data_IF_057851026841
#
_entry.id   IF_057851026841
#
_cell.length_a   1.000
_cell.length_b   1.000
_cell.length_c   1.000
_cell.angle_alpha   90.00
_cell.angle_beta   90.00
_cell.angle_gamma   90.00
#
_symmetry.space_group_name_H-M   'P 1'
#
loop_
_entity.id
_entity.type
_entity.pdbx_description
1 polymer ?
#
# COMPACT_ATOMS: atom_id res chain seq x y z
N UNK A 1 12.17 -34.15 -66.69
CA UNK A 1 12.31 -33.31 -66.09
C UNK A 1 12.00 -33.12 -64.46
N UNK A 2 13.39 -33.24 -64.02
CA UNK A 2 13.15 -33.14 -62.29
C UNK A 2 12.27 -31.89 -61.74
N UNK A 3 11.19 -31.96 -61.24
CA UNK A 3 10.66 -30.94 -60.10
C UNK A 3 11.82 -30.60 -58.92
N UNK A 4 12.20 -29.34 -58.54
CA UNK A 4 12.61 -29.25 -57.24
C UNK A 4 12.09 -29.19 -55.97
N UNK A 5 11.91 -29.76 -55.12
CA UNK A 5 11.43 -29.32 -53.29
C UNK A 5 12.00 -27.69 -52.97
N UNK A 6 11.41 -27.13 -53.35
CA UNK A 6 11.82 -25.63 -52.14
C UNK A 6 11.06 -26.37 -50.68
N UNK A 7 11.95 -26.06 -49.66
CA UNK A 7 11.39 -26.28 -48.63
C UNK A 7 10.54 -25.10 -47.81
N UNK A 8 9.05 -25.56 -47.79
CA UNK A 8 8.22 -24.91 -47.11
C UNK A 8 8.87 -24.48 -46.02
N UNK A 9 8.86 -22.81 -45.45
CA UNK A 9 8.86 -22.44 -43.78
C UNK A 9 7.90 -22.73 -43.29
N UNK A 10 7.70 -23.73 -42.91
CA UNK A 10 6.40 -23.35 -41.96
C UNK A 10 6.59 -22.07 -40.74
N UNK A 11 6.26 -20.93 -40.98
CA UNK A 11 6.19 -20.47 -39.60
C UNK A 11 5.39 -21.01 -38.57
N UNK A 12 5.77 -20.99 -37.70
CA UNK A 12 5.21 -21.36 -36.14
C UNK A 12 4.06 -20.37 -36.27
N UNK A 13 2.54 -20.39 -36.71
CA UNK A 13 1.88 -19.77 -35.99
C UNK A 13 1.01 -20.14 -35.17
N UNK A 14 0.66 -19.87 -34.03
CA UNK A 14 0.18 -20.37 -32.59
C UNK A 14 -1.57 -21.39 -33.08
N UNK A 15 -1.01 -22.19 -32.11
CA UNK A 15 -2.50 -22.91 -32.68
C UNK A 15 -3.79 -22.30 -32.29
N UNK A 16 -4.70 -22.31 -32.79
CA UNK A 16 -6.01 -21.22 -32.64
C UNK A 16 -7.21 -22.36 -32.53
N UNK A 17 -7.43 -22.28 -30.64
CA UNK A 17 -8.42 -23.26 -30.56
C UNK A 17 -9.79 -22.39 -29.85
N UNK A 18 -10.70 -22.42 -31.23
CA UNK A 18 -11.83 -21.98 -31.33
C UNK A 18 -12.75 -22.48 -31.09
N UNK A 19 -13.33 -23.80 -29.82
CA UNK A 19 -14.02 -23.99 -29.63
C UNK A 19 -13.66 -25.08 -27.53
N UNK A 20 -14.83 -25.60 -27.13
CA UNK A 20 -14.92 -26.27 -25.61
C UNK A 20 -13.96 -27.33 -25.65
N UNK A 21 -13.14 -27.15 -24.62
CA UNK A 21 -12.01 -28.27 -24.29
C UNK A 21 -12.41 -28.82 -23.08
N UNK A 22 -13.41 -29.94 -23.34
CA UNK A 22 -13.91 -30.97 -21.66
C UNK A 22 -12.73 -32.39 -21.57
N UNK A 23 -11.37 -31.50 -21.41
CA UNK A 23 -10.18 -32.52 -20.92
C UNK A 23 -9.43 -31.87 -20.30
N UNK A 24 -8.71 -32.14 -19.39
CA UNK A 24 -6.85 -31.46 -19.07
C UNK A 24 -6.20 -31.27 -20.22
N UNK A 25 -5.65 -30.11 -20.46
CA UNK A 25 -4.87 -29.94 -21.53
C UNK A 25 -3.71 -29.43 -20.66
N UNK A 26 -2.45 -29.53 -21.44
CA UNK A 26 -1.27 -29.47 -20.97
C UNK A 26 -0.19 -29.20 -22.27
N UNK A 27 0.05 -27.84 -22.06
CA UNK A 27 1.38 -26.95 -22.98
C UNK A 27 2.62 -26.93 -22.37
N UNK A 28 3.45 -27.33 -23.27
CA UNK A 28 4.76 -26.90 -23.01
C UNK A 28 5.19 -28.42 -22.99
N UNK A 29 6.51 -28.60 -22.76
CA UNK A 29 7.41 -29.85 -22.24
C UNK A 29 8.02 -30.61 -23.75
N UNK A 30 7.83 -29.41 -24.51
CA UNK A 30 8.43 -30.44 -25.94
C UNK A 30 9.36 -30.00 -26.84
N UNK A 31 10.42 -29.27 -25.97
CA UNK A 31 11.58 -28.51 -26.73
C UNK A 31 12.02 -27.27 -27.59
N UNK A 32 10.48 -26.82 -27.45
CA UNK A 32 10.33 -24.96 -28.45
C UNK A 32 9.34 -24.64 -27.60
N UNK A 33 8.89 -22.93 -28.07
CA UNK A 33 7.68 -22.60 -27.75
C UNK A 33 6.70 -22.80 -28.17
N UNK A 34 5.89 -23.68 -27.28
CA UNK A 34 4.29 -24.03 -27.99
C UNK A 34 3.44 -23.19 -27.84
N UNK A 35 3.20 -22.44 -28.20
CA UNK A 35 1.89 -20.93 -28.16
C UNK A 35 0.42 -21.43 -28.65
N UNK A 36 -0.43 -21.06 -27.69
CA UNK A 36 -2.28 -21.32 -27.89
C UNK A 36 -2.46 -19.87 -27.64
N UNK A 37 -3.28 -19.31 -28.63
CA UNK A 37 -3.63 -18.14 -28.69
C UNK A 37 -4.72 -18.45 -28.68
N UNK A 38 -6.41 -18.19 -27.72
CA UNK A 38 -7.76 -18.40 -27.68
C UNK A 38 -8.31 -17.28 -27.83
N UNK A 39 -9.31 -17.20 -28.54
CA UNK A 39 -10.84 -16.15 -28.72
C UNK A 39 -10.21 -15.48 -29.77
N UNK A 40 -9.73 -15.63 -31.23
CA UNK A 40 -8.81 -14.77 -32.13
C UNK A 40 -10.46 -14.55 -33.02
N UNK A 41 -11.15 -15.65 -33.29
CA UNK A 41 -12.36 -14.65 -34.17
C UNK A 41 -13.59 -15.23 -33.44
N UNK A 42 -14.03 -15.84 -32.29
CA UNK A 42 -15.83 -15.72 -32.08
C UNK A 42 -15.41 -16.54 -30.38
N UNK A 43 -15.69 -15.52 -29.21
CA UNK A 43 -15.64 -15.89 -27.57
C UNK A 43 -15.58 -17.30 -26.99
N UNK A 44 -15.38 -17.90 -27.06
CA UNK A 44 -14.81 -19.10 -26.08
C UNK A 44 -15.06 -19.26 -24.54
N UNK A 45 -15.11 -20.00 -24.13
CA UNK A 45 -15.22 -20.49 -22.63
C UNK A 45 -14.68 -21.72 -23.06
N UNK A 46 -12.79 -22.04 -22.69
CA UNK A 46 -12.25 -22.88 -22.89
C UNK A 46 -11.99 -23.80 -22.04
N UNK A 47 -12.00 -24.08 -20.76
CA UNK A 47 -11.88 -24.92 -19.59
C UNK A 47 -13.24 -25.15 -18.89
N UNK A 48 -13.80 -26.07 -18.34
CA UNK A 48 -14.43 -26.53 -17.30
C UNK A 48 -13.22 -27.41 -15.80
N UNK A 49 -12.61 -27.90 -16.86
CA UNK A 49 -11.36 -28.95 -16.23
C UNK A 49 -10.22 -27.95 -16.16
N UNK A 50 -9.29 -28.86 -15.62
CA UNK A 50 -7.75 -27.85 -15.36
C UNK A 50 -7.05 -27.74 -16.31
N UNK A 51 -6.38 -27.06 -16.63
CA UNK A 51 -5.83 -26.22 -17.59
C UNK A 51 -4.04 -26.22 -17.39
N UNK A 52 -3.28 -26.80 -18.05
CA UNK A 52 -1.69 -26.67 -17.38
C UNK A 52 -1.00 -26.18 -18.48
N UNK A 53 -0.07 -25.21 -17.59
CA UNK A 53 0.81 -24.52 -18.81
C UNK A 53 2.16 -24.93 -18.21
N UNK A 54 3.25 -25.89 -18.42
CA UNK A 54 5.03 -26.04 -18.18
C UNK A 54 5.48 -25.37 -18.77
N UNK A 55 6.46 -25.69 -18.68
CA UNK A 55 8.07 -24.86 -19.67
C UNK A 55 7.97 -24.59 -20.85
N UNK A 56 8.34 -23.36 -21.16
CA UNK A 56 8.07 -22.56 -22.51
C UNK A 56 6.71 -22.64 -23.55
N UNK A 57 5.53 -23.38 -22.45
CA UNK A 57 4.16 -23.61 -22.65
C UNK A 57 3.51 -22.01 -22.52
N UNK A 58 3.02 -20.86 -23.86
CA UNK A 58 2.66 -19.75 -23.57
C UNK A 58 1.21 -19.84 -23.79
N UNK A 59 0.37 -19.10 -23.53
CA UNK A 59 -1.24 -19.16 -23.42
C UNK A 59 -1.52 -17.57 -23.72
N UNK A 60 -2.15 -17.19 -24.41
CA UNK A 60 -2.98 -16.01 -24.80
C UNK A 60 -4.56 -16.21 -24.37
N UNK A 61 -5.22 -15.94 -23.33
CA UNK A 61 -6.46 -15.68 -23.57
C UNK A 61 -6.92 -14.11 -23.73
N UNK A 62 -7.42 -14.42 -24.94
CA UNK A 62 -7.23 -12.86 -26.01
C UNK A 62 -9.00 -12.41 -26.39
N UNK A 63 -9.17 -11.34 -26.76
CA UNK A 63 -10.28 -11.14 -27.62
C UNK A 63 -9.60 -9.77 -28.61
N UNK A 64 -10.13 -10.11 -30.17
CA UNK A 64 -9.84 -8.98 -30.68
C UNK A 64 -11.54 -8.73 -31.82
N UNK A 65 -11.82 -7.46 -32.07
CA UNK A 65 -12.79 -7.74 -32.87
C UNK A 65 -12.22 -6.59 -34.08
N UNK A 66 -12.52 -7.04 -35.40
CA UNK A 66 -11.90 -5.89 -36.87
C UNK A 66 -12.65 -5.33 -37.00
N UNK A 67 -13.94 -5.46 -36.54
CA UNK A 67 -15.38 -5.27 -37.43
C UNK A 67 -16.25 -4.07 -36.29
N UNK A 68 -15.56 -3.01 -36.59
CA UNK A 68 -16.36 -1.62 -36.19
C UNK A 68 -17.24 -1.09 -36.41
N UNK A 69 -18.13 -1.88 -38.02
CA UNK A 69 -19.07 -1.34 -38.77
C UNK A 69 -20.71 -1.57 -38.22
N UNK A 70 -20.75 -2.32 -37.34
CA UNK A 70 -21.90 -2.74 -37.11
C UNK A 70 -22.22 -3.06 -35.15
N UNK A 71 -23.23 -2.30 -34.67
CA UNK A 71 -24.12 -2.60 -33.95
C UNK A 71 -24.41 -3.78 -33.40
N UNK A 72 -23.25 -4.71 -33.21
CA UNK A 72 -23.05 -6.32 -32.85
C UNK A 72 -23.56 -6.14 -31.44
N UNK A 73 -24.44 -7.31 -30.91
CA UNK A 73 -24.92 -6.88 -29.62
C UNK A 73 -24.14 -7.84 -28.38
N UNK A 74 -24.13 -7.54 -27.36
CA UNK A 74 -22.67 -7.52 -26.54
C UNK A 74 -22.36 -9.44 -26.58
N UNK A 75 -23.00 -9.93 -26.45
CA UNK A 75 -23.09 -11.41 -26.79
C UNK A 75 -21.96 -12.07 -27.50
N UNK A 76 -21.88 -11.49 -28.76
CA UNK A 76 -21.29 -11.78 -30.09
C UNK A 76 -19.31 -10.88 -30.17
N UNK A 77 -19.37 -10.07 -28.87
CA UNK A 77 -17.95 -9.91 -28.89
C UNK A 77 -16.80 -10.51 -28.47
N UNK A 78 -15.55 -11.61 -29.25
CA UNK A 78 -14.98 -12.38 -28.51
C UNK A 78 -14.16 -12.32 -27.68
N UNK A 79 -14.82 -12.60 -26.29
CA UNK A 79 -13.74 -12.70 -25.28
C UNK A 79 -13.44 -14.03 -24.55
N UNK A 80 -12.24 -14.35 -24.87
CA UNK A 80 -11.45 -15.73 -23.93
C UNK A 80 -11.59 -15.94 -22.85
N UNK A 81 -12.10 -17.15 -22.03
CA UNK A 81 -12.37 -17.32 -20.75
C UNK A 81 -11.44 -18.72 -20.45
N UNK A 82 -10.27 -18.77 -19.52
CA UNK A 82 -9.84 -19.78 -19.31
C UNK A 82 -9.95 -19.94 -17.76
N UNK A 83 -10.25 -20.91 -17.08
CA UNK A 83 -10.55 -21.27 -15.99
C UNK A 83 -9.44 -22.31 -15.50
N UNK A 84 -9.26 -22.53 -13.95
CA UNK A 84 -8.68 -23.65 -13.39
C UNK A 84 -7.55 -24.18 -13.82
N UNK A 85 -7.01 -22.67 -14.47
CA UNK A 85 -5.07 -23.38 -14.68
C UNK A 85 -4.34 -22.89 -14.37
N UNK A 86 -3.57 -23.59 -14.00
CA UNK A 86 -1.93 -24.56 -13.61
C UNK A 86 -0.72 -23.46 -14.31
N UNK A 87 -0.14 -22.63 -13.76
CA UNK A 87 0.81 -22.76 -14.41
C UNK A 87 1.91 -22.64 -13.85
N UNK A 88 2.69 -23.52 -14.11
CA UNK A 88 3.63 -24.49 -13.33
C UNK A 88 5.56 -23.28 -14.07
N UNK A 89 6.75 -23.56 -13.14
CA UNK A 89 7.41 -22.70 -13.37
C UNK A 89 8.24 -23.00 -15.00
N UNK A 90 8.57 -21.69 -15.44
CA UNK A 90 8.43 -21.83 -16.93
C UNK A 90 7.44 -21.24 -17.90
N UNK A 91 6.42 -22.04 -17.54
CA UNK A 91 5.14 -21.11 -18.08
C UNK A 91 4.26 -19.86 -18.03
N UNK A 92 3.87 -19.60 -19.15
CA UNK A 92 3.36 -18.14 -19.40
C UNK A 92 1.81 -18.61 -19.55
N UNK A 93 1.38 -17.39 -19.05
CA UNK A 93 -0.29 -16.90 -19.63
C UNK A 93 -0.40 -15.33 -19.43
N UNK A 94 -1.13 -15.08 -20.99
CA UNK A 94 -1.65 -13.65 -21.06
C UNK A 94 -3.11 -13.01 -21.34
N UNK A 95 -3.28 -12.77 -20.10
CA UNK A 95 -4.94 -12.25 -20.17
C UNK A 95 -4.94 -10.62 -20.80
N UNK A 96 -5.48 -10.65 -22.49
CA UNK A 96 -5.63 -9.34 -22.69
C UNK A 96 -6.57 -9.39 -23.57
N UNK A 97 -7.90 -8.63 -22.85
CA UNK A 97 -9.17 -7.95 -23.10
C UNK A 97 -10.06 -9.78 -22.47
N UNK A 98 -9.34 -10.78 -22.27
CA UNK A 98 -9.83 -11.51 -21.72
C UNK A 98 -10.30 -11.86 -20.02
N UNK A 99 -10.92 -13.06 -20.04
CA UNK A 99 -10.97 -13.49 -18.44
C UNK A 99 -10.33 -14.22 -17.99
N UNK A 100 -9.33 -15.08 -16.92
CA UNK A 100 -8.73 -15.84 -15.83
C UNK A 100 -9.19 -16.21 -14.71
N UNK A 101 -10.28 -17.34 -14.67
CA UNK A 101 -10.52 -17.27 -13.09
C UNK A 101 -9.89 -18.81 -12.39
N UNK A 102 -9.73 -18.79 -11.47
CA UNK A 102 -9.48 -19.67 -10.73
C UNK A 102 -7.87 -20.00 -11.22
N UNK A 103 -7.09 -19.23 -10.88
CA UNK A 103 -5.83 -19.51 -11.51
C UNK A 103 -4.69 -20.23 -10.37
N UNK A 104 -4.14 -21.17 -10.21
CA UNK A 104 -2.87 -21.17 -9.55
C UNK A 104 -0.98 -20.87 -10.73
N UNK A 105 -0.83 -20.19 -10.18
CA UNK A 105 0.98 -19.83 -10.63
C UNK A 105 1.79 -20.17 -9.42
N UNK A 106 2.56 -21.33 -9.91
CA UNK A 106 3.11 -21.90 -9.18
C UNK A 106 4.74 -22.05 -9.53
N UNK A 107 5.66 -20.69 -9.22
CA UNK A 107 6.44 -20.37 -9.78
C UNK A 107 6.53 -20.40 -11.65
N UNK A 108 5.51 -20.16 -12.44
CA UNK A 108 5.09 -19.27 -13.51
C UNK A 108 4.70 -17.95 -13.66
N UNK A 109 4.55 -17.15 -14.51
CA UNK A 109 3.99 -15.93 -15.05
C UNK A 109 2.59 -16.07 -15.20
N UNK A 110 1.86 -14.84 -14.74
CA UNK A 110 0.31 -14.28 -15.26
C UNK A 110 0.89 -12.92 -15.55
N UNK A 111 0.60 -12.21 -17.06
CA UNK A 111 0.46 -10.77 -17.24
C UNK A 111 -1.23 -10.47 -17.64
N UNK A 112 -1.16 -9.44 -17.07
CA UNK A 112 -3.33 -9.07 -17.08
C UNK A 112 -2.84 -7.40 -17.92
N UNK A 113 -3.41 -7.39 -18.95
CA UNK A 113 -2.89 -6.30 -19.93
C UNK A 113 -4.79 -5.60 -20.16
N UNK A 114 -4.79 -4.54 -20.51
CA UNK A 114 -6.03 -4.50 -21.32
C UNK A 114 -5.43 -4.41 -23.28
N UNK A 115 -6.66 -4.70 -23.51
CA UNK A 115 -6.45 -4.46 -25.23
C UNK A 115 -6.21 -3.15 -25.30
N UNK A 116 -4.83 -3.02 -26.73
CA UNK A 116 -4.42 -2.38 -27.26
C UNK A 116 -4.98 -2.59 -28.65
N UNK A 117 -6.25 -2.17 -28.70
CA UNK A 117 -6.18 -1.80 -30.26
C UNK A 117 -7.58 -0.49 -30.62
N UNK A 118 -8.63 -0.65 -30.09
CA UNK A 118 -9.42 0.26 -30.29
C UNK A 118 -9.55 1.85 -30.95
N UNK A 119 -9.50 2.29 -31.88
CA UNK A 119 -9.73 3.55 -32.13
C UNK A 119 -10.68 4.56 -31.09
N UNK A 120 -9.91 5.36 -30.84
CA UNK A 120 -10.54 6.70 -29.55
C UNK A 120 -12.11 7.49 -30.26
N UNK A 121 -12.17 6.85 -31.23
CA UNK A 121 -13.27 8.36 -31.74
C UNK A 121 -14.40 7.53 -31.46
N UNK A 122 -14.85 6.39 -30.95
CA UNK A 122 -16.32 5.44 -30.57
C UNK A 122 -16.50 5.38 -29.17
N UNK A 123 -15.74 5.65 -27.92
CA UNK A 123 -15.94 6.18 -26.53
C UNK A 123 -17.46 6.27 -26.03
N UNK A 124 -18.49 6.32 -27.07
CA UNK A 124 -19.58 6.53 -26.87
C UNK A 124 -20.36 5.24 -26.64
N UNK A 125 -20.40 4.36 -26.97
CA UNK A 125 -20.71 3.24 -26.74
C UNK A 125 -19.99 2.31 -25.76
N UNK A 126 -18.87 2.28 -25.57
CA UNK A 126 -18.02 1.82 -24.63
C UNK A 126 -18.45 1.80 -23.36
N UNK A 127 -19.28 1.24 -22.62
CA UNK A 127 -18.92 1.40 -21.09
C UNK A 127 -17.69 1.05 -20.41
N UNK A 128 -17.42 1.47 -19.32
CA UNK A 128 -16.04 1.35 -18.76
C UNK A 128 -15.64 -0.23 -18.59
N UNK A 129 -14.64 -0.41 -19.24
CA UNK A 129 -14.09 -2.10 -19.02
C UNK A 129 -13.68 -2.43 -20.69
N UNK A 130 -13.04 -2.03 -21.62
CA UNK A 130 -12.06 -3.75 -21.91
C UNK A 130 -11.06 -4.21 -21.20
N UNK A 131 -11.65 -4.86 -20.02
CA UNK A 131 -11.50 -5.22 -18.96
C UNK A 131 -10.29 -6.41 -19.21
N UNK A 132 -9.25 -6.51 -18.98
CA UNK A 132 -8.69 -8.03 -18.97
C UNK A 132 -8.85 -8.12 -17.44
N UNK A 133 -9.13 -9.23 -17.12
CA UNK A 133 -9.40 -9.62 -15.47
C UNK A 133 -8.96 -10.94 -15.61
N UNK A 134 -8.08 -11.28 -13.91
CA UNK A 134 -8.08 -12.21 -13.57
C UNK A 134 -8.77 -12.12 -12.13
N UNK A 135 -9.62 -13.49 -11.68
CA UNK A 135 -10.11 -13.58 -11.03
C UNK A 135 -10.10 -15.11 -10.03
N UNK A 136 -9.55 -14.26 -8.30
CA UNK A 136 -9.46 -15.78 -8.07
C UNK A 136 -8.00 -16.54 -7.88
N UNK A 137 -7.07 -15.50 -8.08
CA UNK A 137 -5.36 -15.86 -8.59
C UNK A 137 -5.09 -16.41 -7.15
N UNK A 138 -4.34 -17.62 -7.31
CA UNK A 138 -3.32 -18.10 -6.16
C UNK A 138 -1.77 -17.63 -6.78
N UNK A 139 -0.93 -17.23 -6.03
CA UNK A 139 0.53 -16.81 -6.52
C UNK A 139 1.03 -17.44 -5.21
N UNK A 140 2.18 -18.23 -5.76
CA UNK A 140 3.29 -19.15 -4.92
C UNK A 140 4.09 -19.61 -5.53
N UNK A 141 5.14 -20.04 -4.77
CA UNK A 141 6.83 -20.76 -4.97
C UNK A 141 7.57 -20.11 -6.24
N UNK A 142 7.75 -18.70 -6.11
CA UNK A 142 8.16 -17.59 -7.04
C UNK A 142 7.49 -17.81 -7.89
N UNK A 143 5.83 -18.13 -8.13
CA UNK A 143 5.18 -17.19 -9.34
C UNK A 143 4.87 -15.53 -9.69
N UNK A 144 4.43 -15.05 -10.54
CA UNK A 144 4.57 -13.61 -10.87
C UNK A 144 3.12 -13.65 -11.67
N UNK A 145 2.33 -12.60 -10.83
CA UNK A 145 1.25 -11.87 -11.59
C UNK A 145 1.51 -10.59 -11.58
N UNK A 146 1.11 -10.58 -13.04
CA UNK A 146 1.89 -8.77 -13.36
C UNK A 146 0.82 -7.99 -13.57
N UNK A 147 0.08 -7.25 -13.26
CA UNK A 147 -1.12 -6.08 -13.56
C UNK A 147 -0.99 -4.76 -14.26
N UNK A 148 -1.18 -4.27 -15.23
CA UNK A 148 -0.66 -3.75 -16.50
C UNK A 148 -2.07 -2.70 -16.45
N UNK A 149 -1.71 -1.91 -17.25
CA UNK A 149 -2.79 -0.97 -17.92
C UNK A 149 -3.87 -1.36 -18.16
N UNK A 150 -4.94 -1.00 -17.64
CA UNK A 150 -6.69 -1.65 -17.48
C UNK A 150 -6.59 -2.88 -17.36
N UNK A 151 -5.72 -3.71 -16.62
CA UNK A 151 -5.83 -5.11 -16.04
C UNK A 151 -6.05 -5.22 -15.27
N UNK A 152 -7.04 -6.05 -14.27
CA UNK A 152 -8.04 -6.18 -12.98
C UNK A 152 -7.61 -7.21 -12.24
N UNK A 153 -6.79 -7.28 -11.18
CA UNK A 153 -6.66 -8.72 -10.45
C UNK A 153 -7.71 -8.50 -9.59
N UNK A 154 -8.75 -9.46 -9.09
CA UNK A 154 -9.37 -9.75 -8.08
C UNK A 154 -9.14 -10.88 -7.28
N UNK A 155 -9.36 -10.23 -5.86
CA UNK A 155 -9.03 -11.93 -4.74
C UNK A 155 -8.05 -12.56 -4.70
N UNK A 156 -6.85 -11.59 -5.24
CA UNK A 156 -5.43 -12.62 -5.89
C UNK A 156 -5.20 -12.90 -3.85
N UNK A 157 -4.66 -14.28 -3.84
CA UNK A 157 -4.11 -14.12 -2.83
C UNK A 157 -2.25 -15.47 -2.93
N UNK A 158 -1.80 -13.78 -2.53
CA UNK A 158 -0.07 -14.10 -2.91
C UNK A 158 0.33 -14.41 -1.38
N UNK A 159 1.27 -16.07 -1.86
CA UNK A 159 1.63 -17.03 -0.79
C UNK A 159 2.97 -17.37 -0.93
N UNK A 160 4.16 -18.26 -0.02
CA UNK A 160 5.45 -18.01 -0.14
C UNK A 160 6.11 -17.77 -1.26
N UNK A 161 6.81 -16.72 -1.61
CA UNK A 161 7.68 -16.46 -2.62
C UNK A 161 7.03 -15.76 -3.67
N UNK A 162 5.37 -16.15 -3.45
CA UNK A 162 4.84 -15.44 -4.49
C UNK A 162 4.84 -14.03 -4.77
N UNK A 163 4.51 -13.56 -5.82
CA UNK A 163 4.68 -11.50 -6.12
C UNK A 163 3.26 -11.68 -6.74
N UNK A 164 3.10 -10.39 -6.35
CA UNK A 164 1.85 -9.36 -7.47
C UNK A 164 2.42 -8.13 -7.58
N UNK A 165 2.36 -7.73 -8.98
CA UNK A 165 2.88 -6.65 -9.52
C UNK A 165 1.98 -5.34 -9.95
N UNK A 166 1.87 -4.29 -9.71
CA UNK A 166 0.40 -3.61 -9.81
C UNK A 166 1.28 -2.76 -10.39
N UNK A 167 1.26 -2.26 -12.00
CA UNK A 167 1.93 -1.49 -12.35
C UNK A 167 1.07 -0.26 -12.73
N UNK A 168 1.21 1.07 -13.43
CA UNK A 168 0.59 1.92 -14.06
C UNK A 168 -0.79 1.44 -14.70
N UNK A 169 -1.75 2.38 -13.79
CA UNK A 169 -3.14 1.93 -14.49
C UNK A 169 -3.43 0.58 -14.32
N UNK A 170 -3.00 -0.59 -14.03
CA UNK A 170 -3.75 -1.66 -13.39
C UNK A 170 -4.42 -1.59 -11.88
N UNK A 171 -5.24 -2.26 -11.66
CA UNK A 171 -5.92 -2.37 -10.52
C UNK A 171 -6.14 -3.99 -10.23
N UNK A 172 -5.77 -3.94 -8.65
CA UNK A 172 -5.63 -4.87 -8.00
C UNK A 172 -6.49 -4.84 -6.73
N UNK A 173 -8.06 -5.57 -6.59
CA UNK A 173 -8.84 -5.74 -5.83
C UNK A 173 -8.70 -6.58 -4.87
N UNK A 174 -8.87 -6.66 -3.64
CA UNK A 174 -9.03 -7.21 -2.11
C UNK A 174 -8.00 -8.70 -2.21
N UNK A 175 -7.07 -8.06 -2.74
CA UNK A 175 -5.62 -9.04 -2.58
C UNK A 175 -5.34 -9.62 -1.35
N UNK A 176 -4.99 -10.49 -0.92
CA UNK A 176 -4.33 -11.24 0.34
C UNK A 176 -3.53 -11.62 0.13
N UNK A 177 -2.12 -11.17 1.01
CA UNK A 177 -1.07 -11.47 1.28
C UNK A 177 -0.90 -11.81 2.62
N UNK A 178 -0.47 -13.60 2.20
CA UNK A 178 0.07 -14.38 3.13
C UNK A 178 1.43 -14.38 3.49
N UNK A 179 1.97 -15.49 3.95
CA UNK A 179 3.12 -15.60 4.60
C UNK A 179 3.87 -16.04 3.60
N UNK A 180 5.11 -15.13 3.58
CA UNK A 180 6.43 -15.30 2.33
C UNK A 180 5.82 -14.28 1.04
N UNK A 181 4.35 -13.93 0.93
CA UNK A 181 3.85 -13.25 0.16
C UNK A 181 4.18 -11.71 -0.33
N UNK A 182 4.58 -11.20 -1.63
CA UNK A 182 4.69 -9.98 -1.51
C UNK A 182 3.83 -9.19 -2.72
N UNK A 183 3.35 -8.25 -2.38
CA UNK A 183 2.36 -7.32 -2.86
C UNK A 183 3.22 -5.76 -3.25
N UNK A 184 3.57 -5.71 -4.49
CA UNK A 184 4.13 -4.52 -4.94
C UNK A 184 3.29 -3.68 -5.76
N UNK A 185 3.13 -2.04 -5.96
CA UNK A 185 2.07 -1.01 -6.08
C UNK A 185 3.17 -0.13 -6.64
N UNK A 186 3.25 -0.45 -7.81
CA UNK A 186 4.20 0.66 -8.45
C UNK A 186 3.25 2.29 -8.79
N UNK A 187 4.41 3.10 -9.56
CA UNK A 187 3.98 4.26 -10.07
C UNK A 187 2.48 4.23 -10.45
N UNK A 188 1.22 4.83 -10.10
CA UNK A 188 0.15 4.86 -10.96
C UNK A 188 -0.54 3.76 -11.26
N UNK A 189 0.06 2.63 -10.06
CA UNK A 189 -0.72 1.31 -10.29
C UNK A 189 -1.93 1.35 -8.78
N UNK A 190 -2.90 0.79 -9.26
CA UNK A 190 -4.60 0.92 -8.07
C UNK A 190 -4.56 -0.19 -6.85
N UNK A 191 -4.96 -0.48 -5.80
CA UNK A 191 -5.10 -1.35 -5.01
C UNK A 191 -6.04 -1.12 -3.79
N UNK A 192 -6.95 -1.64 -3.89
CA UNK A 192 -8.18 -1.63 -2.77
C UNK A 192 -8.42 -3.14 -2.25
N UNK A 193 -8.49 -2.72 -0.48
CA UNK A 193 -8.79 -3.18 0.11
C UNK A 193 -7.69 -4.72 0.36
N UNK A 194 -6.74 -4.56 0.49
CA UNK A 194 -5.71 -5.45 0.30
C UNK A 194 -5.59 -6.25 1.49
N UNK A 195 -5.46 -7.57 2.33
CA UNK A 195 -5.27 -8.07 3.85
C UNK A 195 -3.99 -8.08 3.96
N UNK A 196 -2.96 -7.85 4.61
CA UNK A 196 -2.18 -7.98 5.15
C UNK A 196 -1.94 -9.32 6.42
N UNK A 197 -1.80 -10.53 6.21
CA UNK A 197 -1.61 -11.23 7.49
C UNK A 197 -0.39 -11.54 7.64
N UNK A 198 0.04 -12.20 8.79
CA UNK A 198 1.17 -12.69 8.99
C UNK A 198 2.17 -12.78 8.08
N UNK A 199 3.43 -12.54 8.44
CA UNK A 199 4.28 -12.93 7.55
C UNK A 199 4.21 -11.99 5.64
N UNK A 200 3.00 -11.54 5.34
CA UNK A 200 2.79 -11.13 4.11
C UNK A 200 3.22 -9.41 4.02
N UNK A 201 3.62 -9.18 3.06
CA UNK A 201 4.46 -7.80 3.10
C UNK A 201 3.74 -7.04 1.51
N UNK A 202 3.11 -5.49 1.96
CA UNK A 202 2.69 -4.73 0.80
C UNK A 202 3.69 -3.56 0.90
N UNK A 203 4.39 -3.24 -0.59
CA UNK A 203 5.28 -1.95 -1.16
C UNK A 203 4.52 -1.36 -1.58
N UNK A 204 3.98 -0.16 -1.23
CA UNK A 204 3.90 1.17 -2.16
C UNK A 204 4.88 2.00 -2.68
N UNK A 205 4.84 2.13 -3.88
CA UNK A 205 5.62 3.15 -4.73
C UNK A 205 4.51 3.97 -5.31
N UNK A 206 3.45 4.14 -5.16
CA UNK A 206 2.53 4.89 -5.93
C UNK A 206 2.00 5.94 -5.83
N UNK A 207 1.20 6.48 -6.44
CA UNK A 207 0.96 8.44 -6.25
C UNK A 207 -0.60 8.78 -5.69
N UNK A 208 -1.40 7.72 -5.40
CA UNK A 208 -2.75 8.11 -4.41
C UNK A 208 -3.79 6.67 -4.38
N UNK A 209 -3.73 5.75 -5.72
CA UNK A 209 -4.69 5.17 -5.61
C UNK A 209 -4.48 3.78 -4.91
N UNK A 210 -3.83 4.02 -3.86
CA UNK A 210 -3.89 2.66 -2.54
C UNK A 210 -4.80 3.07 -1.37
N UNK A 211 -5.80 2.29 -0.93
CA UNK A 211 -6.80 2.21 0.29
C UNK A 211 -7.06 0.87 0.17
N UNK A 212 -8.15 1.37 1.86
CA UNK A 212 -8.42 0.44 2.37
C UNK A 212 -7.57 -0.67 3.06
N UNK A 213 -6.34 -0.93 2.75
CA UNK A 213 -5.41 -2.01 3.11
C UNK A 213 -6.01 -2.33 4.80
N UNK A 214 -5.75 -3.21 5.24
CA UNK A 214 -5.48 -4.10 6.30
C UNK A 214 -4.53 -4.50 6.74
N UNK A 215 -4.14 -4.37 7.99
CA UNK A 215 -2.40 -4.96 8.11
C UNK A 215 -2.53 -5.04 9.45
N UNK A 216 -2.53 -6.61 9.52
CA UNK A 216 -2.87 -7.56 10.54
C UNK A 216 -1.74 -7.57 11.32
N UNK A 217 -1.60 -8.51 12.42
CA UNK A 217 -0.57 -8.83 12.99
C UNK A 217 0.44 -9.42 12.62
N UNK A 218 1.40 -8.93 12.60
CA UNK A 218 2.59 -9.81 11.61
C UNK A 218 2.67 -9.50 10.64
N UNK A 219 2.02 -8.90 9.86
CA UNK A 219 1.96 -8.26 8.38
C UNK A 219 2.01 -6.82 8.70
N UNK A 220 2.71 -6.51 7.51
CA UNK A 220 3.56 -4.98 7.29
C UNK A 220 3.45 -4.55 6.00
N UNK A 221 2.74 -3.28 5.76
CA UNK A 221 2.74 -2.14 4.97
C UNK A 221 3.80 -1.27 5.07
N UNK A 222 5.10 -1.16 3.47
CA UNK A 222 6.01 -0.23 3.57
C UNK A 222 5.45 1.06 2.63
N UNK A 223 5.58 2.24 2.91
CA UNK A 223 5.15 3.44 1.72
C UNK A 223 6.06 3.68 1.38
N UNK A 224 7.09 4.03 0.45
CA UNK A 224 8.20 4.63 0.25
C UNK A 224 7.87 4.88 -1.24
N UNK A 225 8.00 6.10 -1.82
CA UNK A 225 8.24 7.06 -2.80
C UNK A 225 9.87 7.54 -3.35
N UNK A 226 10.43 7.47 -4.18
CA UNK A 226 11.94 7.93 -4.15
C UNK A 226 11.74 9.06 -5.01
N UNK A 227 12.52 10.06 -4.48
CA UNK A 227 12.12 11.51 -4.13
C UNK A 227 12.31 12.08 -6.28
N UNK A 228 12.13 11.71 -7.20
CA UNK A 228 13.27 11.93 -8.33
C UNK A 228 12.30 12.27 -9.23
N UNK A 229 10.79 11.59 -9.10
CA UNK A 229 9.38 12.45 -9.87
C UNK A 229 8.99 13.62 -9.19
N UNK A 230 8.84 14.55 -10.40
CA UNK A 230 8.24 15.66 -10.11
C UNK A 230 6.20 15.48 -9.52
N UNK A 231 6.39 15.97 -8.60
CA UNK A 231 4.58 15.97 -8.00
C UNK A 231 4.34 14.36 -7.58
N UNK A 232 4.90 13.53 -7.18
CA UNK A 232 4.80 12.54 -6.17
C UNK A 232 4.58 12.58 -5.01
N UNK A 233 3.02 12.68 -4.89
CA UNK A 233 2.57 11.96 -3.33
C UNK A 233 2.76 10.51 -2.93
N UNK A 234 3.58 9.72 -2.66
CA UNK A 234 3.46 8.54 -1.92
C UNK A 234 2.38 8.43 -1.15
N UNK A 235 0.92 7.90 -1.50
CA UNK A 235 -0.06 8.18 -0.52
C UNK A 235 -1.08 7.24 -0.99
N UNK A 236 -1.29 6.56 0.53
CA UNK A 236 -2.28 5.56 1.17
C UNK A 236 -3.18 6.39 1.95
N UNK A 237 -4.35 5.64 1.81
CA UNK A 237 -5.75 6.08 2.42
C UNK A 237 -6.34 5.64 3.25
N UNK A 238 -7.11 4.96 4.28
CA UNK A 238 -8.25 4.70 5.20
C UNK A 238 -7.35 3.06 5.12
N UNK A 239 -6.55 3.28 5.93
CA UNK A 239 -5.63 2.08 6.64
C UNK A 239 -6.18 1.59 7.49
N UNK A 240 -6.39 0.36 7.92
CA UNK A 240 -6.38 0.09 9.51
C UNK A 240 -5.12 -1.17 9.94
N UNK A 241 -4.44 -0.52 10.71
CA UNK A 241 -3.72 -1.35 11.23
C UNK A 241 -3.94 -2.32 12.25
N UNK A 242 -4.13 -3.38 12.22
CA UNK A 242 -4.63 -3.46 13.84
C UNK A 242 -3.61 -3.71 14.73
N UNK A 243 -3.64 -4.63 16.29
CA UNK A 243 -2.99 -4.58 17.39
C UNK A 243 -1.38 -5.49 16.59
N UNK A 244 -0.50 -5.56 16.30
CA UNK A 244 0.43 -5.80 16.21
C UNK A 244 1.05 -6.13 14.71
N UNK A 245 0.51 -5.22 14.15
CA UNK A 245 0.57 -4.75 12.96
C UNK A 245 1.26 -3.66 12.44
N UNK A 246 2.33 -3.74 11.16
CA UNK A 246 3.05 -2.57 10.96
C UNK A 246 3.10 -1.91 9.90
N UNK A 247 3.27 -0.63 10.15
CA UNK A 247 3.12 0.55 8.64
C UNK A 247 4.58 1.19 8.78
N UNK A 248 5.34 1.81 7.83
CA UNK A 248 6.18 2.34 8.02
C UNK A 248 5.99 3.34 6.32
N UNK A 249 6.18 4.47 6.75
CA UNK A 249 5.88 5.64 6.13
C UNK A 249 7.52 6.66 5.69
N UNK A 250 7.56 6.83 4.66
CA UNK A 250 9.02 6.82 4.37
C UNK A 250 9.67 7.68 2.69
N UNK A 251 9.79 9.29 2.89
CA UNK A 251 10.21 9.43 1.59
C UNK A 251 9.51 11.29 2.22
N UNK A 252 10.03 11.99 0.50
CA UNK A 252 9.36 13.24 1.05
C UNK A 252 8.22 12.93 -0.19
N UNK A 253 6.86 14.01 0.23
CA UNK A 253 5.51 13.86 0.24
C UNK A 253 5.34 12.65 0.10
N UNK A 254 5.87 11.71 1.12
CA UNK A 254 4.62 10.89 1.13
C UNK A 254 4.31 10.89 2.49
N UNK A 255 2.65 10.19 2.34
CA UNK A 255 1.77 10.14 3.17
C UNK A 255 0.71 9.31 3.57
N UNK A 256 0.71 8.64 4.41
CA UNK A 256 -0.87 7.96 4.86
C UNK A 256 -1.82 8.83 5.48
N UNK A 257 -3.08 9.17 5.25
CA UNK A 257 -3.90 9.23 5.48
C UNK A 257 -5.04 8.60 5.66
N UNK A 258 -5.66 9.39 6.76
CA UNK A 258 -6.59 8.37 7.70
C UNK A 258 -6.82 6.97 8.53
N UNK A 259 -5.38 7.28 8.93
CA UNK A 259 -5.29 5.97 9.42
C UNK A 259 -5.86 5.71 10.45
N UNK A 260 -6.12 4.44 10.55
CA UNK A 260 -6.47 3.84 12.32
C UNK A 260 -5.92 2.75 13.15
N UNK A 261 -5.05 3.08 13.76
CA UNK A 261 -3.97 2.59 14.22
C UNK A 261 -3.96 1.97 15.82
N UNK A 262 -3.93 0.55 15.51
CA UNK A 262 -4.09 -0.18 17.18
C UNK A 262 -2.67 -1.10 17.32
N UNK A 263 -2.00 -0.96 16.13
CA UNK A 263 -0.22 -1.19 15.71
C UNK A 263 0.58 -0.79 16.10
N UNK A 264 1.92 -0.37 15.08
CA UNK A 264 2.90 0.15 15.45
C UNK A 264 2.91 1.17 13.75
N UNK A 265 2.86 2.45 14.28
CA UNK A 265 3.79 3.10 12.30
C UNK A 265 4.64 4.15 12.88
N UNK A 266 5.64 3.88 11.76
CA UNK A 266 6.99 4.39 12.19
C UNK A 266 6.90 5.43 10.77
N UNK A 267 7.02 6.82 10.94
CA UNK A 267 7.32 8.11 10.16
C UNK A 267 8.61 8.47 10.13
N UNK A 268 9.44 8.16 9.11
CA UNK A 268 10.53 8.53 8.53
C UNK A 268 11.18 9.48 7.89
N UNK A 269 12.08 10.33 7.58
CA UNK A 269 12.86 10.93 6.35
C UNK A 269 12.24 11.38 5.40
N UNK A 270 11.18 12.54 6.25
CA UNK A 270 10.00 13.24 5.32
C UNK A 270 8.93 12.76 4.63
N UNK A 271 8.22 11.92 5.39
CA UNK A 271 7.22 11.31 5.19
C UNK A 271 6.20 11.92 6.14
N UNK A 272 4.81 11.26 6.45
CA UNK A 272 4.09 12.15 7.11
C UNK A 272 2.94 11.13 6.93
N UNK A 273 2.37 11.28 8.75
CA UNK A 273 1.07 10.75 9.45
C UNK A 273 0.08 11.51 9.22
N UNK A 274 -1.20 11.73 8.66
CA UNK A 274 -2.38 12.97 8.64
C UNK A 274 -3.49 11.97 8.84
N UNK A 275 -4.03 13.17 9.71
CA UNK A 275 -5.51 12.66 10.04
C UNK A 275 -5.52 10.71 10.82
N UNK A 276 -4.37 10.70 11.37
CA UNK A 276 -4.34 9.39 12.17
C UNK A 276 -5.02 9.44 13.81
N UNK A 277 -5.72 8.27 13.74
CA UNK A 277 -6.36 7.94 14.99
C UNK A 277 -5.50 7.18 15.58
N UNK A 278 -5.00 7.43 16.90
CA UNK A 278 -3.99 6.66 17.69
C UNK A 278 -4.67 5.85 18.63
N UNK A 279 -5.83 4.74 18.26
CA UNK A 279 -6.04 3.92 19.41
C UNK A 279 -5.70 3.20 20.42
N UNK A 280 -5.89 2.54 21.78
CA UNK A 280 -5.65 1.86 22.14
C UNK A 280 -4.39 0.24 21.91
N UNK A 281 -3.15 0.73 22.43
CA UNK A 281 -2.09 -0.11 22.44
C UNK A 281 -1.39 0.64 20.65
N UNK A 282 -2.45 1.36 19.90
CA UNK A 282 -1.56 1.94 19.25
C UNK A 282 -0.05 3.06 19.10
N UNK A 283 0.53 2.94 18.55
CA UNK A 283 2.02 3.44 18.16
C UNK A 283 2.76 4.15 17.10
N UNK A 284 2.79 5.44 17.28
CA UNK A 284 3.45 6.45 16.03
C UNK A 284 4.84 6.45 16.57
N UNK A 285 5.52 6.51 15.78
CA UNK A 285 6.94 6.95 16.37
C UNK A 285 7.66 7.60 14.65
N UNK A 286 7.81 8.90 15.20
CA UNK A 286 8.61 9.86 14.54
C UNK A 286 9.92 10.37 14.57
N UNK A 287 10.10 10.02 13.72
CA UNK A 287 12.05 10.74 13.67
C UNK A 287 12.83 11.13 12.04
N UNK A 288 13.73 11.94 12.17
CA UNK A 288 14.32 12.07 11.34
C UNK A 288 13.39 12.69 10.07
N UNK A 289 12.71 14.05 10.75
CA UNK A 289 11.61 14.78 9.43
C UNK A 289 10.57 14.31 9.36
N UNK A 290 10.22 12.90 9.95
CA UNK A 290 8.89 12.56 10.30
C UNK A 290 7.92 13.47 10.54
N UNK A 291 6.80 13.67 9.85
CA UNK A 291 5.70 14.47 10.01
C UNK A 291 4.91 13.96 11.14
N UNK A 292 3.99 14.25 11.98
CA UNK A 292 2.25 13.72 12.50
C UNK A 292 1.95 14.95 12.33
N UNK A 293 0.65 15.39 11.59
CA UNK A 293 -0.22 16.23 11.81
C UNK A 293 -2.03 15.71 11.44
N UNK A 294 -2.30 16.34 12.35
CA UNK A 294 -4.17 16.43 13.24
C UNK A 294 -4.15 14.70 13.32
N UNK A 295 -3.15 14.52 14.03
CA UNK A 295 -3.25 12.81 15.10
C UNK A 295 -4.39 13.69 16.16
N UNK A 296 -5.21 12.31 16.26
CA UNK A 296 -6.28 12.42 17.36
C UNK A 296 -5.53 10.97 17.49
N UNK A 297 -5.46 11.32 19.40
CA UNK A 297 -5.26 10.12 19.82
C UNK A 297 -5.86 9.57 21.14
N UNK A 298 -6.11 8.36 21.25
CA UNK A 298 -7.18 8.10 22.35
C UNK A 298 -6.42 7.31 23.51
N UNK A 299 -7.41 6.95 24.52
CA UNK A 299 -6.95 6.35 25.56
C UNK A 299 -6.11 5.07 25.16
N UNK A 300 -5.08 4.55 25.75
CA UNK A 300 -4.37 3.61 25.12
C UNK A 300 -3.34 3.69 23.96
N UNK A 301 -3.55 5.08 23.47
CA UNK A 301 -2.81 5.53 22.20
C UNK A 301 -1.34 6.25 22.27
N UNK A 302 -0.02 5.98 22.02
CA UNK A 302 0.85 6.71 22.33
C UNK A 302 1.49 7.18 20.79
N UNK A 303 1.97 8.40 21.06
CA UNK A 303 2.72 9.14 19.84
C UNK A 303 3.82 9.54 20.34
N UNK A 304 5.37 9.46 19.71
CA UNK A 304 6.69 9.93 19.74
C UNK A 304 6.87 10.46 19.37
N UNK A 305 7.28 11.89 19.03
CA UNK A 305 8.04 12.87 18.11
C UNK A 305 9.65 12.94 18.54
N UNK A 306 10.33 12.27 18.21
CA UNK A 306 11.86 12.29 18.58
C UNK A 306 12.94 12.50 17.79
N UNK A 307 14.00 13.35 18.31
CA UNK A 307 15.30 13.72 18.06
C UNK A 307 16.17 12.89 17.80
N UNK A 308 16.13 11.67 17.13
CA UNK A 308 17.33 10.38 17.48
C UNK A 308 18.81 10.79 16.85
N UNK A 309 19.49 10.41 17.52
CA UNK A 309 21.12 10.24 16.64
C UNK A 309 21.01 8.81 15.07
N UNK A 310 21.97 9.15 14.49
CA UNK A 310 21.37 7.91 13.35
C UNK A 310 22.56 6.61 14.50
N UNK A 311 22.11 5.40 13.99
CA UNK A 311 22.68 4.43 15.27
C UNK A 311 24.17 4.32 14.08
N UNK A 312 24.86 4.53 13.17
CA UNK A 312 25.54 4.38 12.61
C UNK A 312 26.70 5.29 12.73
N UNK A 313 26.57 6.56 12.48
CA UNK A 313 27.45 7.68 12.49
C UNK A 313 27.34 8.51 13.91
N UNK A 314 26.70 8.05 14.64
CA UNK A 314 26.13 9.15 16.07
C UNK A 314 25.90 10.18 15.81
N UNK A 315 25.50 10.82 14.71
CA UNK A 315 25.51 12.24 14.11
C UNK A 315 23.90 12.73 14.50
N UNK A 316 23.00 13.17 15.05
CA UNK A 316 21.56 14.31 15.55
C UNK A 316 21.35 13.95 13.85
N UNK A 317 20.32 13.33 14.10
CA UNK A 317 18.93 13.27 12.88
C UNK A 317 18.18 14.41 13.06
N UNK A 318 17.80 15.05 11.58
CA UNK A 318 16.82 16.19 11.84
C UNK A 318 15.62 15.83 12.47
N UNK A 319 15.33 16.68 13.00
CA UNK A 319 13.83 16.70 14.42
C UNK A 319 12.56 16.17 13.37
N UNK A 320 12.29 15.44 14.17
CA UNK A 320 10.50 15.17 14.14
C UNK A 320 9.84 16.11 14.20
N UNK A 321 8.68 16.62 13.81
CA UNK A 321 7.43 17.49 13.71
C UNK A 321 6.22 17.14 13.81
N UNK A 322 5.32 17.60 15.29
CA UNK A 322 3.88 17.37 14.73
C UNK A 322 2.91 18.69 14.86
N UNK A 323 2.00 18.54 14.44
CA UNK A 323 0.75 19.87 14.36
C UNK A 323 -0.37 19.14 14.56
N UNK A 324 -1.10 20.32 15.25
CA UNK A 324 -2.79 20.00 15.33
C UNK A 324 -2.72 18.44 16.23
N UNK A 325 -1.81 18.14 17.31
CA UNK A 325 -2.27 17.06 17.53
C UNK A 325 -3.28 16.99 18.59
N UNK A 326 -4.30 16.11 18.96
CA UNK A 326 -5.39 16.03 19.90
C UNK A 326 -5.63 14.80 20.74
N UNK A 327 -5.01 15.14 22.01
CA UNK A 327 -5.08 14.47 23.50
C UNK A 327 -6.28 13.92 23.92
N UNK A 328 -6.90 13.20 23.46
CA UNK A 328 -8.09 12.57 24.34
C UNK A 328 -8.12 10.77 25.03
N UNK A 329 -7.27 11.17 26.00
CA UNK A 329 -6.49 9.77 27.06
C UNK A 329 -5.39 9.49 26.54
N UNK A 330 -4.55 9.66 25.43
CA UNK A 330 -3.47 8.74 25.22
C UNK A 330 -2.48 9.57 25.81
N UNK A 331 -1.28 9.41 25.00
CA UNK A 331 0.04 9.75 25.19
C UNK A 331 0.69 11.08 23.99
N UNK A 332 1.53 11.54 24.20
CA UNK A 332 2.08 12.45 23.24
C UNK A 332 3.47 12.57 23.71
N UNK A 333 4.48 12.50 23.10
CA UNK A 333 6.17 12.52 24.13
C UNK A 333 7.10 13.27 23.05
N UNK A 334 7.21 14.47 23.40
CA UNK A 334 7.91 14.94 22.34
C UNK A 334 9.52 14.97 22.98
N UNK A 335 10.50 14.48 22.55
CA UNK A 335 12.09 14.06 23.00
C UNK A 335 12.69 14.55 21.98
N UNK A 336 13.93 15.08 22.72
CA UNK A 336 15.50 15.41 21.55
C UNK A 336 15.52 17.04 21.25
N UNK A 337 16.99 17.22 20.86
CA UNK A 337 16.92 18.42 20.38
C UNK A 337 15.88 19.12 19.00
N UNK A 338 15.72 19.69 19.40
CA UNK A 338 14.69 20.75 18.27
C UNK A 338 13.26 19.61 17.76
N UNK A 339 12.78 18.64 18.60
CA UNK A 339 11.67 18.05 17.99
C UNK A 339 10.60 18.82 18.79
N UNK A 340 9.46 18.82 18.01
CA UNK A 340 9.09 20.00 18.21
C UNK A 340 7.35 20.18 17.58
N UNK A 341 6.44 20.09 18.86
CA UNK A 341 5.02 19.69 18.46
C UNK A 341 4.10 21.35 18.30
N UNK A 342 3.64 21.64 17.61
CA UNK A 342 2.63 22.86 17.36
C UNK A 342 1.21 22.54 17.59
N UNK A 343 0.50 23.48 18.07
CA UNK A 343 -0.76 23.30 18.22
C UNK A 343 -1.05 22.42 18.72
N UNK A 344 -1.15 22.22 19.56
CA UNK A 344 -1.53 20.76 20.46
C UNK A 344 -2.57 20.99 21.55
N UNK A 345 -3.69 20.23 21.31
CA UNK A 345 -5.10 20.17 21.84
C UNK A 345 -5.11 19.08 23.08
N UNK A 346 -4.97 19.40 24.34
CA UNK A 346 -4.95 18.28 25.47
C UNK A 346 -6.14 18.33 26.18
N UNK A 347 -6.77 17.56 25.79
CA UNK A 347 -8.47 17.11 25.99
C UNK A 347 -8.28 16.70 27.23
N UNK A 348 -7.35 15.27 27.14
CA UNK A 348 -7.34 13.86 28.62
C UNK A 348 -5.92 13.55 27.92
N UNK A 349 -5.81 12.81 28.94
CA UNK A 349 -4.35 12.15 28.61
C UNK A 349 -2.87 12.56 29.15
N UNK A 350 -1.38 12.43 28.69
CA UNK A 350 -0.10 13.02 29.19
C UNK A 350 0.75 13.65 27.92
N UNK A 351 0.69 15.15 28.07
CA UNK A 351 1.83 14.99 27.25
C UNK A 351 3.40 15.50 27.91
N UNK A 352 4.53 14.63 27.82
CA UNK A 352 5.71 14.73 27.94
C UNK A 352 6.72 15.63 26.98
N UNK A 353 7.55 16.15 27.47
CA UNK A 353 8.39 17.61 26.10
C UNK A 353 9.81 17.07 27.25
N UNK A 354 10.48 16.70 26.73
CA UNK A 354 11.93 15.98 27.77
C UNK A 354 13.08 16.44 26.34
N UNK A 355 14.60 16.32 27.31
CA UNK A 355 15.56 16.18 26.68
C UNK A 355 15.89 17.38 25.66
N UNK A 356 15.38 18.40 25.79
CA UNK A 356 15.44 19.32 24.58
C UNK A 356 14.55 19.62 23.48
N UNK A 357 12.98 19.01 23.97
CA UNK A 357 11.63 18.74 23.26
C UNK A 357 11.22 20.31 23.15
N UNK A 358 10.33 20.60 21.91
CA UNK A 358 9.85 22.03 22.18
C UNK A 358 7.79 21.48 21.83
N UNK A 359 7.72 22.31 22.59
CA UNK A 359 5.74 22.35 22.30
C UNK A 359 5.71 24.00 21.83
N UNK A 360 4.93 24.66 21.39
CA UNK A 360 4.62 25.61 20.36
C UNK A 360 2.71 25.72 20.72
N UNK A 361 2.26 26.95 20.81
CA UNK A 361 0.80 27.09 21.16
C UNK A 361 -0.09 25.77 21.67
N UNK A 362 -0.03 25.65 22.28
CA UNK A 362 -0.49 24.30 23.24
C UNK A 362 -1.71 24.93 23.90
N UNK A 363 -2.50 24.02 24.14
CA UNK A 363 -3.61 24.21 25.00
C UNK A 363 -4.25 23.03 25.83
N UNK A 364 -4.50 23.12 27.28
CA UNK A 364 -5.11 22.35 27.91
C UNK A 364 -6.11 22.66 28.48
N UNK A 365 -6.79 21.51 27.94
CA UNK A 365 -8.53 22.15 28.13
C UNK A 365 -9.05 21.01 29.40
N UNK A 366 -8.13 19.62 30.10
CA UNK A 366 -9.21 18.75 30.56
C UNK A 366 -8.94 18.57 31.85
N UNK A 367 -9.76 18.36 32.98
CA UNK A 367 -9.67 18.36 34.51
C UNK A 367 -8.73 16.78 34.64
N UNK A 368 -8.13 16.19 33.84
CA UNK A 368 -7.08 14.93 33.79
C UNK A 368 -6.09 15.36 32.97
N UNK A 369 -5.51 16.02 32.37
CA UNK A 369 -4.56 16.43 31.45
C UNK A 369 -3.69 16.77 32.14
N UNK A 370 -2.54 15.92 31.79
CA UNK A 370 -0.92 16.62 32.65
C UNK A 370 -0.27 16.71 31.40
N UNK A 371 0.82 18.01 31.60
CA UNK A 371 1.79 18.07 31.27
C UNK A 371 3.15 17.65 32.01
N UNK A 372 3.92 16.98 31.14
CA UNK A 372 5.38 17.23 31.92
C UNK A 372 6.36 17.89 31.07
N UNK A 373 7.01 18.96 31.68
CA UNK A 373 8.53 19.27 30.77
C UNK A 373 9.73 19.32 32.02
N UNK A 374 10.35 18.90 31.11
CA UNK A 374 11.66 18.68 32.24
C UNK A 374 12.48 19.58 31.94
N UNK A 375 13.79 19.41 32.72
CA UNK A 375 14.51 20.62 32.43
C UNK A 375 15.37 20.46 30.89
N UNK A 376 15.96 21.69 30.45
CA UNK A 376 16.88 22.21 29.11
C UNK A 376 15.25 21.41 28.15
N UNK A 377 14.15 21.58 28.22
CA UNK A 377 12.58 21.51 27.50
C UNK A 377 12.02 22.89 26.90
N UNK A 378 11.10 22.99 26.02
CA UNK A 378 11.04 24.49 26.12
C UNK A 378 9.70 24.40 25.78
N UNK A 379 8.79 25.33 26.38
CA UNK A 379 7.20 25.91 25.86
C UNK A 379 7.60 27.14 25.15
N UNK A 380 7.31 27.82 23.94
CA UNK A 380 7.51 28.75 23.16
C UNK A 380 5.87 29.06 22.71
N UNK A 381 5.96 30.49 22.16
CA UNK A 381 4.70 30.62 22.25
C UNK A 381 3.47 30.58 23.55
N UNK A 382 2.12 30.43 22.79
CA UNK A 382 1.27 30.13 23.95
C UNK A 382 1.26 28.49 24.71
N UNK A 383 1.04 28.74 26.42
CA UNK A 383 0.60 27.58 26.82
C UNK A 383 -0.48 28.09 27.99
N UNK A 384 -1.84 27.83 27.51
CA UNK A 384 -3.13 27.84 27.78
C UNK A 384 -3.67 26.12 28.98
N UNK A 385 -3.78 26.42 29.77
CA UNK A 385 -3.92 25.69 31.38
C UNK A 385 -5.25 26.18 31.85
N UNK A 386 -6.31 25.49 31.04
CA UNK A 386 -8.06 25.68 32.43
C UNK A 386 -8.14 24.75 33.07
N UNK A 387 -9.13 24.57 34.22
CA UNK A 387 -9.57 24.55 35.23
C UNK A 387 -9.38 22.86 34.99
N UNK A 388 -8.73 22.43 36.07
CA UNK A 388 -8.27 20.90 36.91
C UNK A 388 -7.27 20.39 35.24
N UNK A 389 -6.22 21.45 35.15
CA UNK A 389 -5.14 21.00 33.83
C UNK A 389 -4.24 20.90 35.53
N UNK A 390 -3.20 19.84 35.31
CA UNK A 390 -1.69 20.04 35.51
C UNK A 390 -0.66 19.85 34.87
N UNK A 391 0.20 21.02 34.91
CA UNK A 391 1.71 20.95 34.92
C UNK A 391 2.70 20.44 35.75
N UNK A 392 3.55 19.61 35.66
CA UNK A 392 4.72 19.22 36.36
C UNK A 392 5.83 20.05 35.79
N UNK A 393 6.70 20.73 36.35
CA UNK A 393 8.45 21.30 35.90
C UNK A 393 9.45 20.99 36.30
N UNK A 394 9.82 20.35 35.29
CA UNK A 394 11.50 19.72 35.66
C UNK A 394 12.37 20.74 35.95
N UNK A 395 13.08 20.31 37.23
CA UNK A 395 14.45 21.20 37.50
C UNK A 395 15.68 20.50 38.03
N UNK A 396 16.67 21.03 37.10
CA UNK A 396 18.33 20.21 37.14
C UNK A 396 18.76 21.57 37.99
N UNK A 397 20.04 20.92 38.11
CA UNK A 397 21.07 21.50 38.79
C UNK A 397 21.50 22.52 37.89
N UNK A 398 21.66 22.26 36.15
CA UNK A 398 22.21 23.13 35.19
C UNK A 398 21.49 24.09 34.54
N UNK A 399 20.28 23.64 34.26
CA UNK A 399 19.05 24.31 33.36
C UNK A 399 17.36 23.71 33.83
N UNK A 400 16.46 24.52 33.66
CA UNK A 400 15.01 24.26 34.14
C UNK A 400 14.37 24.60 32.98
N UNK A 401 13.17 23.87 32.97
CA UNK A 401 11.93 23.90 31.50
C UNK A 401 11.92 25.75 31.65
N UNK A 402 11.54 26.21 30.54
CA UNK A 402 11.18 27.44 30.18
C UNK A 402 10.45 27.76 28.68
N UNK A 403 9.54 28.56 29.81
CA UNK A 403 8.17 28.69 29.55
C UNK A 403 7.78 30.40 28.93
N UNK A 404 7.31 30.68 27.73
CA UNK A 404 7.64 31.92 27.31
C UNK A 404 6.19 32.69 28.00
N UNK A 405 5.56 32.23 27.18
CA UNK A 405 3.55 32.65 27.59
C UNK A 405 2.98 31.61 28.12
N UNK A 406 2.62 31.66 29.24
CA UNK A 406 1.39 31.18 30.52
C UNK A 406 0.34 32.35 30.98
N UNK A 407 -0.68 30.91 30.92
CA UNK A 407 -1.98 31.21 31.38
C UNK A 407 -2.55 30.74 31.85
N UNK A 408 -3.23 30.72 33.13
CA UNK A 408 -3.65 30.15 34.39
C UNK A 408 -5.18 30.21 34.50
N UNK A 409 -6.02 29.71 34.60
CA UNK A 409 -7.15 29.78 34.46
C UNK A 409 -7.65 28.12 35.55
N UNK A 410 -7.51 28.88 37.00
CA UNK A 410 -8.10 27.63 37.97
C UNK A 410 -7.22 26.06 37.75
N UNK A 411 -6.08 26.21 36.96
CA UNK A 411 -4.84 25.31 37.03
C UNK A 411 -3.75 25.12 37.96
N UNK A 412 -3.22 23.40 38.21
CA UNK A 412 -1.85 23.35 38.84
C UNK A 412 -1.16 23.39 38.38
N UNK A 413 0.27 24.24 39.24
CA UNK A 413 1.53 24.45 38.55
C UNK A 413 2.45 23.81 39.82
N UNK A 414 2.94 22.48 39.55
CA UNK A 414 3.96 21.47 40.60
C UNK A 414 5.00 21.74 39.84
N UNK A 415 6.15 22.61 40.68
CA UNK A 415 7.87 22.65 40.71
C UNK A 415 8.32 21.33 41.01
N UNK A 416 8.87 20.61 40.37
CA UNK A 416 10.08 19.65 40.55
C UNK A 416 10.73 20.01 41.81
N UNK A 417 11.26 18.91 43.05
CA UNK A 417 12.25 20.25 43.96
C UNK A 417 13.33 19.88 43.48
N UNK A 418 14.55 20.82 44.34
CA UNK A 418 15.62 20.79 43.68
C UNK A 418 16.15 19.57 44.57
#
# INVERSE_FOLDING_TARGET
>A
MKYKYSPLFLALFPLVISSYVNADTVIGDGGGTTGVSLGTQYGGLISQDRFIVNNNGRVTAGGWSDDFSQEMPIERWGWAVVNNTVVNKGGDIYVQGGVANHSLIDGGRMLVFGATGGNAANLQYFKQGELSVANDTIVKNSGLQYVFDKGTANNTQVSDQGRQNVYYDGVANNTIVNSGGLQYIYYNGESNNTIINEGGKQYVYSTDKVSGTVVKKGGEQYVYFPASLPNNVGLVKNTLVEAGGFQSITGVNVSALDTMLYGEQRVFSDGSSVNTTVGDGGLIWAYAKGNVLNANILSGGNVYIDALNDATTGNPLAPAYANNTILNGGALSVRGLDALAENSLVNSGELFVHNGGIIMDTRVAGNSSVIHIDSDSFSKGRLDLSSGATVYLGASDTSGAKIEHLTLNDASVIFGSR
#
